data_IF_088780389207
#
_entry.id   IF_088780389207
#
_cell.length_a   1.000
_cell.length_b   1.000
_cell.length_c   1.000
_cell.angle_alpha   90.00
_cell.angle_beta   90.00
_cell.angle_gamma   90.00
#
_symmetry.space_group_name_H-M   'P 1'
#
loop_
_entity.id
_entity.type
_entity.pdbx_description
1 polymer ?
#
# COMPACT_ATOMS: atom_id res chain seq x y z
N UNK A 1 -4.29 21.99 -83.80
CA UNK A 1 -3.09 23.13 -83.53
C UNK A 1 -3.01 23.80 -82.05
N UNK A 2 -2.23 23.10 -80.79
CA UNK A 2 -1.51 23.97 -79.87
C UNK A 2 -2.49 23.96 -78.74
N UNK A 3 -2.38 23.93 -77.25
CA UNK A 3 -2.80 23.20 -76.43
C UNK A 3 -3.19 24.27 -75.28
N UNK A 4 -4.38 23.91 -74.05
CA UNK A 4 -4.96 24.36 -72.94
C UNK A 4 -4.04 23.64 -72.13
N UNK A 5 -3.29 23.94 -71.81
CA UNK A 5 -2.78 23.31 -70.12
C UNK A 5 -3.77 24.02 -68.92
N UNK A 6 -3.81 22.62 -67.92
CA UNK A 6 -4.30 22.80 -66.63
C UNK A 6 -3.88 24.02 -65.85
N UNK A 7 -4.90 24.90 -65.50
CA UNK A 7 -4.59 25.78 -64.50
C UNK A 7 -4.28 25.79 -62.99
N UNK A 8 -3.18 26.05 -62.88
CA UNK A 8 -2.58 26.08 -60.97
C UNK A 8 -2.73 25.23 -59.98
N UNK A 9 -2.84 24.39 -59.85
CA UNK A 9 -3.06 24.17 -58.09
C UNK A 9 -2.36 25.43 -57.20
N UNK A 10 -3.98 25.59 -56.30
CA UNK A 10 -3.37 26.70 -55.51
C UNK A 10 -3.03 25.94 -54.34
N UNK A 11 -2.03 26.59 -53.12
CA UNK A 11 -1.47 25.93 -52.11
C UNK A 11 -2.91 26.66 -51.07
N UNK A 12 -3.52 25.52 -50.55
CA UNK A 12 -4.53 25.46 -49.21
C UNK A 12 -3.57 26.19 -48.17
N UNK A 13 -3.38 27.29 -47.45
CA UNK A 13 -2.70 27.24 -46.85
C UNK A 13 -2.74 26.65 -45.03
N UNK A 14 -2.27 25.76 -44.77
CA UNK A 14 -2.59 24.76 -43.97
C UNK A 14 -2.22 25.63 -42.52
N UNK A 15 -3.24 27.04 -42.05
CA UNK A 15 -2.96 27.40 -40.84
C UNK A 15 -3.06 26.92 -39.75
N UNK A 16 -1.77 26.30 -38.77
CA UNK A 16 -1.18 25.95 -37.99
C UNK A 16 -2.30 26.51 -36.96
N UNK A 17 -3.24 25.34 -36.68
CA UNK A 17 -4.11 25.49 -35.17
C UNK A 17 -3.45 25.62 -33.80
N UNK A 18 -3.01 27.08 -33.94
CA UNK A 18 -2.57 27.60 -32.57
C UNK A 18 -3.64 27.20 -31.07
N UNK A 19 -3.31 25.61 -30.50
CA UNK A 19 -3.85 25.55 -29.82
C UNK A 19 -3.75 25.96 -28.42
N UNK A 20 -4.08 27.22 -27.68
CA UNK A 20 -3.83 28.13 -26.36
C UNK A 20 -3.68 26.46 -25.18
N UNK A 21 -2.66 26.20 -25.20
CA UNK A 21 -2.35 25.61 -23.88
C UNK A 21 -2.73 26.34 -23.37
N UNK A 22 -3.43 25.93 -22.47
CA UNK A 22 -3.90 26.28 -21.15
C UNK A 22 -2.72 25.79 -19.49
N UNK A 23 -1.79 26.79 -19.81
CA UNK A 23 -0.70 26.77 -18.41
C UNK A 23 -1.22 27.01 -17.43
N UNK A 24 -1.62 25.33 -16.80
CA UNK A 24 -2.15 25.63 -15.51
C UNK A 24 -1.46 26.26 -14.17
N UNK A 25 -1.47 27.36 -14.33
CA UNK A 25 -0.38 28.02 -13.53
C UNK A 25 -1.41 28.73 -12.61
N UNK A 26 -2.13 28.46 -11.44
CA UNK A 26 -2.86 28.48 -10.29
C UNK A 26 -3.21 27.67 -10.06
N UNK A 27 -1.84 26.82 -9.04
CA UNK A 27 -2.02 26.11 -7.96
C UNK A 27 -2.43 26.52 -6.82
N UNK A 28 -3.92 26.98 -6.81
CA UNK A 28 -4.84 27.09 -6.12
C UNK A 28 -4.76 26.52 -4.53
N UNK A 29 -4.29 27.18 -3.65
CA UNK A 29 -4.06 27.07 -2.26
C UNK A 29 -5.45 26.45 -1.62
N UNK A 30 -5.49 24.86 -1.71
CA UNK A 30 -6.68 24.61 -1.39
C UNK A 30 -6.58 23.93 0.30
N UNK A 31 -6.44 25.15 1.01
CA UNK A 31 -6.01 24.76 2.47
C UNK A 31 -7.05 23.82 3.36
N UNK A 32 -8.17 23.36 2.61
CA UNK A 32 -9.03 21.64 2.78
C UNK A 32 -7.86 20.67 2.63
N UNK A 33 -7.70 20.46 0.92
CA UNK A 33 -6.52 19.33 1.09
C UNK A 33 -5.32 19.56 1.93
N UNK A 34 -4.34 20.68 2.33
CA UNK A 34 -3.59 20.93 3.41
C UNK A 34 -4.20 20.12 4.71
N UNK A 35 -5.27 20.49 5.46
CA UNK A 35 -6.02 20.21 6.55
C UNK A 35 -6.18 18.76 6.98
N UNK A 36 -6.67 18.07 5.44
CA UNK A 36 -7.03 16.34 5.01
C UNK A 36 -5.42 16.02 5.49
N UNK A 37 -4.10 16.17 4.84
CA UNK A 37 -3.09 15.83 5.37
C UNK A 37 -2.80 15.80 6.30
N UNK A 38 -2.77 16.85 7.16
CA UNK A 38 -2.36 17.32 8.78
C UNK A 38 -2.76 16.49 9.33
N UNK A 39 -4.38 16.08 8.89
CA UNK A 39 -5.33 15.57 10.12
C UNK A 39 -4.75 14.36 9.69
N UNK A 40 -4.66 13.62 8.62
CA UNK A 40 -4.29 12.47 8.33
C UNK A 40 -2.51 11.88 9.33
N UNK A 41 -1.99 13.36 9.13
CA UNK A 41 -0.36 13.06 9.48
C UNK A 41 -0.14 13.13 11.23
N UNK A 42 -1.54 13.64 11.83
CA UNK A 42 -1.80 14.30 13.93
C UNK A 42 -1.10 13.07 14.04
N UNK A 43 -1.25 11.67 13.90
CA UNK A 43 -0.91 10.90 14.76
C UNK A 43 0.59 10.88 14.89
N UNK A 44 1.60 10.74 13.54
CA UNK A 44 2.52 10.76 13.70
C UNK A 44 3.60 11.81 13.66
N UNK A 45 2.83 13.33 13.54
CA UNK A 45 3.11 14.18 14.55
C UNK A 45 3.40 14.61 15.20
N UNK A 46 2.27 13.76 16.41
CA UNK A 46 2.21 13.68 18.28
C UNK A 46 3.48 12.85 18.13
N UNK A 47 3.85 11.55 17.92
CA UNK A 47 4.51 10.63 18.10
C UNK A 47 5.73 11.44 18.05
N UNK A 48 6.16 11.90 16.56
CA UNK A 48 7.32 12.62 16.58
C UNK A 48 7.95 13.82 17.48
N UNK A 49 6.73 14.58 18.20
CA UNK A 49 7.31 15.89 19.29
C UNK A 49 7.44 14.85 20.24
N UNK A 50 6.56 14.36 20.66
CA UNK A 50 6.55 13.11 22.07
C UNK A 50 8.07 12.58 22.37
N UNK A 51 8.12 12.00 21.31
CA UNK A 51 9.89 11.26 21.34
C UNK A 51 11.22 11.90 21.12
N UNK A 52 10.97 13.45 20.05
CA UNK A 52 12.27 14.32 20.18
C UNK A 52 12.48 14.88 21.21
N UNK A 53 11.28 15.49 22.35
CA UNK A 53 11.69 16.47 22.90
C UNK A 53 11.69 15.50 24.14
N UNK A 54 11.12 14.11 24.27
CA UNK A 54 11.95 13.08 25.22
C UNK A 54 13.22 12.69 25.65
N UNK A 55 13.77 12.57 24.05
CA UNK A 55 15.04 12.47 23.59
C UNK A 55 15.79 13.76 24.24
N UNK A 56 16.03 14.53 23.85
CA UNK A 56 16.39 15.87 24.10
C UNK A 56 15.93 15.68 25.19
N UNK A 57 15.38 15.68 26.18
CA UNK A 57 15.10 16.33 27.35
C UNK A 57 16.02 15.40 28.62
N UNK A 58 15.94 13.81 28.30
CA UNK A 58 17.13 13.24 28.31
C UNK A 58 18.45 13.61 28.66
N UNK A 59 18.52 13.58 26.85
CA UNK A 59 20.25 14.14 26.88
C UNK A 59 20.49 15.23 27.96
N UNK A 60 19.56 16.12 28.26
CA UNK A 60 19.87 17.50 28.82
C UNK A 60 20.01 17.51 30.41
N UNK A 61 18.91 17.02 30.50
CA UNK A 61 18.55 16.81 31.73
C UNK A 61 19.16 15.81 32.88
N UNK A 62 19.11 14.49 32.07
CA UNK A 62 19.85 13.45 32.89
C UNK A 62 21.26 13.34 32.29
N UNK A 63 21.86 13.41 31.17
CA UNK A 63 23.23 13.11 30.49
C UNK A 63 23.74 14.47 31.01
N UNK A 64 23.25 15.61 31.04
CA UNK A 64 23.68 16.88 31.11
C UNK A 64 24.67 17.69 29.96
N UNK A 65 24.16 17.62 29.06
CA UNK A 65 24.41 17.84 27.54
C UNK A 65 23.89 19.46 27.43
N UNK A 66 24.66 20.30 27.60
CA UNK A 66 23.79 22.05 27.31
C UNK A 66 23.07 21.80 26.17
N UNK A 67 23.13 21.24 24.86
CA UNK A 67 22.70 21.61 23.90
C UNK A 67 22.97 20.11 22.86
N UNK A 68 21.71 19.66 23.32
CA UNK A 68 21.72 17.85 22.51
C UNK A 68 21.00 18.05 21.59
N UNK A 69 21.43 18.65 20.56
CA UNK A 69 20.79 19.12 19.04
C UNK A 69 20.63 17.43 18.14
N UNK A 70 21.76 16.26 17.95
CA UNK A 70 21.70 15.63 17.19
C UNK A 70 20.27 14.31 18.51
N UNK A 71 20.37 14.63 19.55
CA UNK A 71 19.31 13.58 20.56
C UNK A 71 17.89 13.57 19.17
N UNK A 72 17.59 15.30 18.96
CA UNK A 72 16.45 15.63 18.51
C UNK A 72 15.73 15.52 17.07
N UNK A 73 17.24 16.04 16.35
CA UNK A 73 17.49 15.73 15.01
C UNK A 73 17.56 14.43 14.25
N UNK A 74 18.00 13.48 15.04
CA UNK A 74 17.92 11.86 14.85
C UNK A 74 16.60 11.41 14.89
N UNK A 75 15.66 11.80 15.84
CA UNK A 75 14.62 11.20 16.48
C UNK A 75 13.57 11.78 15.71
N UNK A 76 14.00 13.02 15.08
CA UNK A 76 12.97 13.52 14.13
C UNK A 76 12.81 12.60 12.73
N UNK A 77 14.61 12.62 12.14
CA UNK A 77 14.75 12.27 10.74
C UNK A 77 14.05 10.56 11.35
N UNK A 78 14.07 10.36 12.23
CA UNK A 78 14.36 8.59 11.67
C UNK A 78 13.22 8.05 11.72
N UNK A 79 12.19 8.84 12.71
CA UNK A 79 10.68 8.34 12.69
C UNK A 79 9.78 9.40 11.28
N UNK A 80 10.56 10.28 10.47
CA UNK A 80 9.43 11.23 9.63
C UNK A 80 7.86 10.90 9.57
N UNK A 81 7.42 11.40 8.70
CA UNK A 81 5.91 11.83 8.53
C UNK A 81 5.43 10.77 7.60
N UNK A 82 5.89 9.67 7.28
CA UNK A 82 5.67 8.71 6.05
C UNK A 82 5.26 7.56 6.90
N UNK A 83 3.95 7.32 6.42
CA UNK A 83 3.21 6.41 6.99
C UNK A 83 3.83 5.00 7.21
N UNK A 84 5.03 4.22 7.03
CA UNK A 84 5.47 3.51 7.22
C UNK A 84 6.59 3.67 7.75
N UNK A 85 6.23 3.89 9.42
CA UNK A 85 7.14 3.73 10.74
C UNK A 85 7.33 2.32 10.64
N UNK A 86 7.78 1.22 9.58
CA UNK A 86 8.11 0.15 10.15
C UNK A 86 9.51 0.22 11.23
N UNK A 87 9.58 -0.68 12.60
CA UNK A 87 10.78 -0.82 13.72
C UNK A 87 11.93 -0.92 12.33
N UNK A 88 12.33 -2.30 11.49
CA UNK A 88 13.12 -1.99 10.50
C UNK A 88 13.74 -0.69 10.18
N UNK A 89 12.84 -0.28 9.03
CA UNK A 89 13.21 0.83 8.48
C UNK A 89 13.65 2.24 9.52
N UNK A 90 13.25 2.06 10.78
CA UNK A 90 13.34 3.19 11.22
C UNK A 90 14.85 3.35 12.05
N UNK A 91 15.30 1.61 12.49
CA UNK A 91 16.97 1.19 12.48
C UNK A 91 17.75 1.23 11.64
N UNK A 92 17.31 0.96 10.11
CA UNK A 92 17.95 1.25 9.30
C UNK A 92 18.34 2.65 8.85
N UNK A 93 17.72 3.64 9.46
CA UNK A 93 17.71 4.89 9.27
C UNK A 93 18.59 5.51 10.52
N UNK A 94 18.25 4.97 11.89
CA UNK A 94 19.43 5.40 12.90
C UNK A 94 20.67 4.61 12.41
N UNK A 95 20.81 3.53 11.89
CA UNK A 95 22.26 2.92 11.97
C UNK A 95 22.58 4.23 10.96
N UNK A 96 22.61 4.56 9.60
CA UNK A 96 22.67 5.84 8.71
C UNK A 96 23.55 6.76 8.92
N UNK A 97 21.81 6.97 10.34
CA UNK A 97 22.90 8.59 11.13
C UNK A 97 24.03 8.52 11.65
N UNK A 98 23.70 7.32 12.81
CA UNK A 98 24.97 6.81 13.90
C UNK A 98 26.69 6.71 12.66
N UNK A 99 26.25 6.18 11.24
CA UNK A 99 27.35 5.61 10.69
C UNK A 99 28.21 7.14 10.28
N UNK A 100 27.04 8.20 10.23
CA UNK A 100 27.52 9.63 9.40
C UNK A 100 28.50 10.60 10.35
N UNK A 101 27.51 10.23 11.93
CA UNK A 101 28.05 10.99 13.02
C UNK A 101 29.06 10.35 13.45
N UNK A 102 29.63 8.69 13.40
CA UNK A 102 30.74 8.85 13.21
C UNK A 102 31.88 8.71 12.85
N UNK A 103 31.60 8.52 11.14
CA UNK A 103 32.53 9.18 10.42
C UNK A 103 33.22 10.68 10.31
N UNK A 104 31.98 11.94 10.85
CA UNK A 104 31.81 13.03 11.08
C UNK A 104 33.38 13.20 11.99
N UNK A 105 32.49 12.97 13.08
CA UNK A 105 33.87 12.46 14.52
C UNK A 105 34.76 12.56 14.27
N UNK A 106 35.72 11.27 13.68
CA UNK A 106 36.80 10.50 13.30
C UNK A 106 37.23 11.73 12.62
N UNK A 107 36.80 12.48 11.61
CA UNK A 107 37.62 13.07 10.48
C UNK A 107 37.77 14.76 11.13
N UNK A 108 36.86 15.01 11.89
CA UNK A 108 37.00 16.38 13.27
C UNK A 108 38.31 16.29 13.69
N UNK A 109 38.26 14.52 14.64
CA UNK A 109 39.29 14.53 15.53
C UNK A 109 40.74 14.66 14.84
N UNK A 110 40.88 13.78 13.42
CA UNK A 110 41.83 14.07 12.91
C UNK A 110 42.31 15.28 12.43
N UNK A 111 41.45 15.78 11.46
CA UNK A 111 42.09 16.73 10.51
C UNK A 111 41.07 18.03 10.95
N UNK A 112 40.38 18.17 12.24
CA UNK A 112 39.98 19.35 12.54
C UNK A 112 38.80 19.68 11.19
N UNK A 113 38.56 20.68 11.63
CA UNK A 113 36.68 21.60 10.96
C UNK A 113 37.68 22.66 9.94
N UNK A 114 36.72 22.28 8.89
CA UNK A 114 37.06 23.63 7.81
C UNK A 114 36.17 23.06 6.57
N UNK A 115 36.30 23.80 5.23
CA UNK A 115 35.79 23.75 4.85
C UNK A 115 35.40 22.84 3.43
N UNK A 116 37.12 22.55 3.44
CA UNK A 116 37.49 21.51 2.74
C UNK A 116 37.54 19.99 3.04
N UNK A 117 37.65 20.21 4.53
CA UNK A 117 37.20 18.88 5.77
C UNK A 117 35.66 18.16 5.81
N UNK A 118 34.86 19.69 5.46
CA UNK A 118 33.49 19.43 5.18
C UNK A 118 33.03 18.52 3.83
N UNK A 119 34.09 18.62 2.95
CA UNK A 119 33.44 17.98 1.71
C UNK A 119 34.79 16.51 1.67
N UNK A 120 35.34 16.91 1.93
CA UNK A 120 35.98 15.28 2.75
C UNK A 120 35.24 14.27 3.32
N UNK A 121 34.56 15.14 4.42
CA UNK A 121 33.60 14.03 5.35
C UNK A 121 32.24 13.60 4.59
N UNK A 122 31.38 14.72 3.67
CA UNK A 122 30.07 14.09 2.78
C UNK A 122 30.68 13.15 2.25
N UNK A 123 31.70 13.56 1.32
CA UNK A 123 32.30 12.56 0.17
C UNK A 123 32.54 11.08 1.06
N UNK A 124 33.13 10.83 2.03
CA UNK A 124 33.31 9.75 2.87
C UNK A 124 31.91 9.20 3.26
N UNK A 125 31.11 10.17 4.25
CA UNK A 125 30.09 9.73 4.41
C UNK A 125 28.95 8.95 3.72
N UNK A 126 28.80 9.67 2.32
CA UNK A 126 28.10 9.05 1.47
C UNK A 126 28.91 7.95 0.57
N UNK A 127 30.23 7.94 0.52
CA UNK A 127 30.16 6.30 0.02
C UNK A 127 30.22 5.36 1.28
N UNK A 128 30.96 5.53 2.27
CA UNK A 128 30.20 4.97 3.40
C UNK A 128 29.13 4.49 3.63
N UNK A 129 28.28 5.06 3.34
CA UNK A 129 26.51 4.89 3.60
C UNK A 129 26.22 4.35 2.44
N UNK A 130 26.57 4.13 1.00
CA UNK A 130 26.24 4.23 -0.28
C UNK A 130 26.54 2.43 -0.25
N UNK A 131 28.00 2.24 0.34
CA UNK A 131 28.57 0.71 -0.02
C UNK A 131 27.60 -0.04 1.23
N UNK A 132 27.38 0.76 2.37
CA UNK A 132 26.29 -0.15 3.49
C UNK A 132 25.14 -0.18 3.53
N UNK A 133 24.29 0.84 2.57
CA UNK A 133 22.98 -0.03 1.98
C UNK A 133 22.64 0.61 0.37
N UNK A 134 21.84 -0.17 -0.06
CA UNK A 134 21.16 0.18 -1.46
C UNK A 134 20.34 1.36 -1.26
N UNK A 135 19.96 1.92 -0.25
CA UNK A 135 18.77 2.86 -0.49
C UNK A 135 19.70 4.05 -0.15
N UNK A 136 18.92 4.80 -1.49
CA UNK A 136 19.63 6.73 -1.36
C UNK A 136 19.62 7.34 0.57
N UNK A 137 18.84 6.95 0.51
CA UNK A 137 17.88 7.82 1.68
C UNK A 137 18.50 7.93 3.12
N UNK A 138 19.34 6.09 3.20
CA UNK A 138 20.02 6.02 4.02
C UNK A 138 21.69 6.55 3.68
N UNK A 139 21.88 7.09 2.62
CA UNK A 139 23.23 7.63 2.45
C UNK A 139 23.03 9.30 2.38
N UNK A 140 22.02 9.93 2.30
CA UNK A 140 21.58 11.26 2.65
C UNK A 140 21.46 11.18 3.78
N UNK A 141 20.62 10.63 4.65
CA UNK A 141 20.27 10.51 6.67
C UNK A 141 21.74 10.55 6.97
N UNK A 142 22.90 9.45 6.66
CA UNK A 142 24.49 9.84 7.35
C UNK A 142 24.82 11.16 6.85
N UNK A 143 24.82 11.29 5.68
CA UNK A 143 25.13 12.56 5.50
C UNK A 143 24.85 13.98 5.82
N UNK A 144 23.59 14.41 5.78
CA UNK A 144 23.00 15.49 7.02
C UNK A 144 23.52 15.63 8.29
N UNK A 145 23.37 14.48 8.83
CA UNK A 145 24.15 14.11 10.55
C UNK A 145 25.44 14.40 10.23
N UNK A 146 26.67 13.86 9.67
CA UNK A 146 27.63 14.42 9.31
C UNK A 146 27.97 16.10 9.09
N UNK A 147 27.15 16.47 8.31
CA UNK A 147 27.52 18.02 8.06
C UNK A 147 26.86 18.64 9.26
N UNK A 148 25.77 18.47 10.15
CA UNK A 148 25.60 19.12 11.24
C UNK A 148 26.85 18.84 12.30
N UNK A 149 27.52 17.60 12.38
CA UNK A 149 28.62 17.44 13.15
C UNK A 149 30.12 18.20 12.62
N UNK A 150 30.24 19.16 11.58
CA UNK A 150 30.99 19.83 11.05
C UNK A 150 30.49 20.93 11.75
N UNK A 151 29.77 21.70 11.48
CA UNK A 151 28.90 23.17 11.61
C UNK A 151 29.40 23.71 12.54
N UNK A 152 29.01 22.49 14.02
CA UNK A 152 28.35 22.62 15.17
C UNK A 152 30.36 22.39 16.36
N UNK A 153 30.76 23.52 16.64
CA UNK A 153 31.97 23.09 17.61
C UNK A 153 31.53 22.60 18.62
N UNK A 154 32.04 21.46 19.46
CA UNK A 154 31.53 20.90 21.01
C UNK A 154 33.37 20.87 21.12
N UNK A 155 33.78 20.66 22.88
CA UNK A 155 34.54 20.69 23.02
C UNK A 155 35.00 19.11 23.39
N UNK A 156 34.17 18.26 24.07
CA UNK A 156 34.20 16.83 24.44
C UNK A 156 33.67 15.70 22.97
N UNK A 157 35.02 15.51 22.46
CA UNK A 157 34.86 14.58 21.06
C UNK A 157 33.77 13.47 21.07
N UNK A 158 32.92 13.16 21.00
CA UNK A 158 31.85 11.91 20.65
C UNK A 158 30.57 12.11 21.30
N UNK A 159 30.53 13.12 22.32
CA UNK A 159 29.30 13.52 23.46
C UNK A 159 28.15 13.43 22.18
N UNK A 160 28.50 13.98 21.17
CA UNK A 160 27.14 13.91 19.42
C UNK A 160 27.00 12.71 19.22
N UNK A 161 27.58 11.63 19.17
CA UNK A 161 27.21 10.10 19.01
C UNK A 161 26.49 9.49 19.76
N UNK A 162 26.86 9.93 21.34
CA UNK A 162 26.10 9.17 22.16
C UNK A 162 24.71 10.63 22.00
N UNK A 163 24.30 11.92 21.47
CA UNK A 163 23.19 11.83 21.38
C UNK A 163 22.45 11.54 20.55
N UNK A 164 23.30 10.87 19.05
CA UNK A 164 22.46 10.48 18.35
C UNK A 164 22.16 8.85 18.41
N UNK A 165 22.75 8.35 19.45
CA UNK A 165 22.49 7.25 20.30
C UNK A 165 20.83 7.13 21.03
N UNK A 166 20.91 8.19 21.92
CA UNK A 166 19.84 8.63 22.38
C UNK A 166 18.70 8.75 21.91
N UNK A 167 18.86 9.56 20.80
CA UNK A 167 17.87 9.97 19.66
C UNK A 167 16.82 8.93 18.82
N UNK A 168 18.20 7.72 18.26
CA UNK A 168 17.85 6.56 17.99
C UNK A 168 17.23 5.63 18.25
N UNK A 169 17.17 5.44 19.79
CA UNK A 169 16.84 4.43 20.97
C UNK A 169 15.76 5.28 21.37
N UNK A 170 15.21 6.41 21.15
CA UNK A 170 14.28 7.10 21.41
C UNK A 170 12.78 6.92 20.54
N UNK A 171 13.57 7.56 19.10
CA UNK A 171 12.79 6.87 17.82
C UNK A 171 12.36 5.18 18.04
N UNK A 172 13.10 4.59 17.99
CA UNK A 172 12.80 3.07 18.45
C UNK A 172 11.60 2.39 19.15
N UNK A 173 11.99 3.12 20.26
CA UNK A 173 10.77 2.94 21.66
C UNK A 173 9.51 3.36 21.39
N UNK A 174 9.79 5.12 20.60
CA UNK A 174 8.29 5.34 20.29
C UNK A 174 7.54 5.11 19.75
N UNK A 175 8.28 4.30 18.26
CA UNK A 175 7.88 3.18 16.90
C UNK A 175 7.37 2.16 18.06
N UNK A 176 7.88 1.64 18.77
CA UNK A 176 7.47 0.20 19.38
C UNK A 176 6.46 0.42 20.34
N UNK A 177 6.50 1.46 20.97
CA UNK A 177 5.13 1.66 22.37
C UNK A 177 4.51 2.32 21.59
N UNK A 178 4.15 3.12 20.92
CA UNK A 178 3.46 4.29 20.08
C UNK A 178 2.78 3.91 18.53
N UNK A 179 2.04 2.78 18.33
CA UNK A 179 2.29 2.27 16.89
C UNK A 179 1.12 3.65 15.77
N UNK A 180 1.99 3.64 14.90
CA UNK A 180 1.06 4.53 14.00
C UNK A 180 -0.39 4.15 12.97
N UNK A 181 -0.44 2.86 13.22
CA UNK A 181 -0.95 1.55 12.50
C UNK A 181 -2.75 1.23 13.39
N UNK A 182 -3.35 2.25 13.98
CA UNK A 182 -4.17 1.48 14.77
C UNK A 182 -5.16 0.00 13.74
N UNK A 183 -5.44 -0.77 14.28
CA UNK A 183 -6.34 -2.21 13.60
C UNK A 183 -7.41 -1.69 12.66
N UNK A 184 -7.77 -0.69 12.92
CA UNK A 184 -8.58 0.06 12.50
C UNK A 184 -8.89 0.64 11.25
N UNK A 185 -7.77 1.32 10.99
CA UNK A 185 -7.10 1.45 9.69
C UNK A 185 -7.11 0.03 8.52
N UNK A 186 -6.40 -0.60 9.19
CA UNK A 186 -6.36 -1.73 8.38
C UNK A 186 -7.46 -2.51 7.89
N UNK A 187 -8.75 -2.67 9.05
CA UNK A 187 -10.04 -2.94 8.70
C UNK A 187 -10.65 -2.24 7.85
N UNK A 188 -10.53 -1.03 7.61
CA UNK A 188 -10.93 0.09 6.48
C UNK A 188 -10.48 -0.22 5.52
N UNK A 189 -8.80 -0.35 5.14
CA UNK A 189 -8.30 -0.77 3.93
C UNK A 189 -8.95 -1.99 3.07
N UNK A 190 -9.23 -2.79 4.16
CA UNK A 190 -9.95 -4.29 3.67
C UNK A 190 -11.10 -3.96 3.25
N UNK A 191 -12.22 -3.21 4.05
CA UNK A 191 -13.68 -2.94 3.57
C UNK A 191 -13.40 -2.32 2.49
N UNK A 192 -12.27 -1.28 1.86
CA UNK A 192 -12.41 -0.76 0.42
C UNK A 192 -12.19 -1.10 -0.18
N UNK A 193 -11.36 -2.16 -0.08
CA UNK A 193 -11.17 -3.53 -0.97
C UNK A 193 -12.67 -4.39 -1.96
N UNK A 194 -12.85 -4.67 -0.10
CA UNK A 194 -14.41 -5.57 -0.74
C UNK A 194 -15.51 -4.96 -1.72
N UNK A 195 -15.82 -3.78 -1.06
CA UNK A 195 -16.65 -2.75 -1.49
C UNK A 195 -16.21 -2.25 -3.01
N UNK A 196 -15.41 -2.10 -3.53
CA UNK A 196 -14.89 -1.87 -4.62
C UNK A 196 -14.60 -3.49 -5.50
N UNK A 197 -14.81 -4.70 -4.80
CA UNK A 197 -14.87 -5.99 -5.70
C UNK A 197 -16.44 -6.12 -5.14
N UNK A 198 -17.29 -5.83 -4.54
CA UNK A 198 -18.67 -5.84 -4.65
C UNK A 198 -19.82 -4.98 -6.20
N UNK A 199 -18.60 -3.28 -6.60
CA UNK A 199 -18.99 -2.61 -7.51
C UNK A 199 -18.36 -3.38 -8.67
N UNK A 200 -17.07 -4.01 -8.94
CA UNK A 200 -16.99 -5.15 -9.90
C UNK A 200 -17.59 -5.85 -10.36
N UNK A 201 -18.28 -7.18 -9.62
CA UNK A 201 -18.60 -7.98 -9.85
C UNK A 201 -20.65 -7.62 -10.08
N UNK A 202 -21.00 -6.66 -9.59
CA UNK A 202 -22.45 -5.93 -9.38
C UNK A 202 -21.97 -5.68 -10.98
N UNK A 203 -21.09 -4.84 -11.73
CA UNK A 203 -20.92 -4.54 -13.29
C UNK A 203 -21.01 -5.45 -14.05
N UNK A 204 -20.37 -6.61 -13.57
CA UNK A 204 -20.53 -7.58 -14.47
C UNK A 204 -21.64 -8.72 -14.46
N UNK A 205 -22.36 -8.72 -13.11
CA UNK A 205 -23.68 -9.19 -13.14
C UNK A 205 -24.57 -8.55 -13.99
N UNK A 206 -24.76 -6.92 -14.06
CA UNK A 206 -25.54 -6.50 -15.05
C UNK A 206 -25.16 -6.28 -16.68
N UNK A 207 -23.73 -7.20 -16.67
CA UNK A 207 -23.40 -7.56 -18.15
C UNK A 207 -23.99 -8.98 -18.78
N UNK A 208 -23.71 -9.69 -17.68
CA UNK A 208 -24.38 -11.40 -18.01
C UNK A 208 -26.01 -11.46 -18.18
N UNK A 209 -26.69 -10.53 -17.08
CA UNK A 209 -28.48 -10.11 -17.02
C UNK A 209 -28.63 -9.82 -18.37
N UNK A 210 -27.88 -8.60 -19.25
CA UNK A 210 -28.13 -7.94 -20.14
C UNK A 210 -27.22 -8.48 -22.09
N UNK A 211 -26.89 -9.01 -21.64
CA UNK A 211 -25.44 -9.26 -22.74
C UNK A 211 -24.83 -7.79 -23.55
N UNK A 212 -24.44 -7.06 -22.31
CA UNK A 212 -23.78 -5.95 -22.43
C UNK A 212 -22.41 -5.15 -22.55
N UNK A 213 -21.77 -5.69 -23.80
CA UNK A 213 -20.30 -5.40 -23.80
C UNK A 213 -19.48 -4.25 -23.03
N UNK A 214 -20.64 -3.26 -23.16
CA UNK A 214 -19.70 -1.94 -22.47
C UNK A 214 -19.71 -2.04 -21.15
N UNK A 215 -20.98 -2.83 -20.51
CA UNK A 215 -20.56 -3.19 -19.00
C UNK A 215 -19.50 -3.83 -18.85
N UNK A 216 -19.71 -5.08 -19.64
CA UNK A 216 -18.74 -5.87 -19.14
C UNK A 216 -17.12 -5.36 -19.04
N UNK A 217 -16.73 -4.56 -20.46
CA UNK A 217 -15.26 -3.66 -20.56
C UNK A 217 -15.30 -2.90 -19.61
N UNK A 218 -16.36 -2.47 -18.91
CA UNK A 218 -16.16 -1.51 -17.36
C UNK A 218 -16.25 -2.19 -16.27
N UNK A 219 -16.38 -3.82 -16.10
CA UNK A 219 -16.86 -4.70 -14.99
C UNK A 219 -14.80 -5.15 -15.18
N UNK A 220 -14.59 -5.92 -16.53
CA UNK A 220 -13.35 -5.75 -16.57
C UNK A 220 -12.13 -4.93 -15.86
N UNK A 221 -12.05 -3.93 -16.16
CA UNK A 221 -11.32 -2.47 -15.79
C UNK A 221 -11.80 -2.41 -14.38
N UNK A 222 -12.32 -2.30 -13.71
CA UNK A 222 -13.28 -2.18 -12.39
C UNK A 222 -11.93 -3.37 -11.54
N UNK A 223 -11.88 -4.55 -12.02
CA UNK A 223 -11.15 -6.03 -11.48
C UNK A 223 -10.12 -5.55 -11.62
N UNK A 224 -9.13 -4.72 -12.97
CA UNK A 224 -8.00 -4.99 -12.68
C UNK A 224 -7.18 -3.64 -12.00
N UNK A 225 -8.26 -3.03 -11.46
CA UNK A 225 -8.02 -1.41 -10.60
C UNK A 225 -8.07 -2.26 -8.86
N UNK A 226 -8.18 -3.29 -8.37
CA UNK A 226 -8.37 -3.55 -7.71
C UNK A 226 -7.13 -4.00 -6.59
N UNK A 227 -5.89 -4.31 -7.76
CA UNK A 227 -4.81 -4.92 -7.40
C UNK A 227 -4.15 -3.90 -6.70
N UNK A 228 -4.21 -2.38 -7.07
CA UNK A 228 -3.66 -1.10 -6.25
C UNK A 228 -4.70 -1.65 -4.34
N UNK A 229 -5.46 -1.52 -4.27
CA UNK A 229 -5.98 -1.87 -3.18
C UNK A 229 -5.71 -3.18 -2.33
N UNK A 230 -5.74 -3.77 -2.87
CA UNK A 230 -4.89 -5.43 -2.18
C UNK A 230 -3.41 -4.94 -1.90
N UNK A 231 -2.78 -4.41 -3.07
CA UNK A 231 -1.11 -4.23 -1.97
C UNK A 231 -1.11 -2.88 -0.95
N UNK A 232 -1.89 -2.07 -1.37
CA UNK A 232 -2.22 -1.19 -0.10
C UNK A 232 -2.54 -1.96 1.27
N UNK A 233 -3.94 -2.72 1.16
CA UNK A 233 -4.09 -3.59 2.85
C UNK A 233 -3.03 -4.28 3.09
N UNK A 234 -2.26 -5.41 2.07
CA UNK A 234 -1.39 -5.65 2.32
C UNK A 234 0.12 -5.40 3.27
N UNK A 235 0.26 -4.00 2.59
CA UNK A 235 1.44 -2.85 3.22
C UNK A 235 0.79 -2.62 4.81
N UNK A 236 -0.74 -2.49 5.00
CA UNK A 236 -1.32 -2.08 6.50
C UNK A 236 -0.48 -3.53 7.04
N UNK A 237 -1.40 -4.51 6.53
CA UNK A 237 -1.02 -5.66 7.51
C UNK A 237 -0.02 -6.30 7.87
N UNK A 238 0.92 -6.07 6.76
CA UNK A 238 2.35 -6.51 7.29
C UNK A 238 3.15 -5.91 8.03
N UNK A 239 2.60 -4.14 7.91
CA UNK A 239 3.51 -2.95 8.95
C UNK A 239 2.63 -3.63 10.02
N UNK A 240 1.16 -3.52 10.65
CA UNK A 240 0.93 -3.79 11.40
C UNK A 240 0.99 -4.97 12.35
N UNK A 241 1.44 -6.53 11.55
CA UNK A 241 1.92 -7.68 12.00
C UNK A 241 3.40 -7.30 12.60
N UNK A 242 4.12 -6.62 11.89
CA UNK A 242 5.37 -6.59 12.54
C UNK A 242 5.94 -5.68 14.02
N UNK A 243 4.78 -4.51 13.80
CA UNK A 243 4.80 -3.69 14.92
C UNK A 243 4.17 -4.61 16.20
N UNK A 244 3.17 -5.65 16.12
CA UNK A 244 2.16 -6.61 16.79
C UNK A 244 3.18 -7.28 17.30
N UNK A 245 4.28 -7.77 16.52
CA UNK A 245 5.71 -8.65 16.86
C UNK A 245 6.46 -8.33 18.62
N UNK A 246 6.83 -6.87 18.43
CA UNK A 246 7.51 -5.66 19.35
C UNK A 246 7.08 -5.16 20.40
N UNK A 247 5.61 -4.75 19.48
CA UNK A 247 5.00 -3.69 20.77
C UNK A 247 4.38 -4.48 21.84
N UNK A 248 4.50 -4.63 23.41
CA UNK A 248 3.89 -5.18 24.27
C UNK A 248 2.04 -4.82 24.23
N UNK A 249 1.87 -3.61 23.98
CA UNK A 249 0.29 -2.95 24.21
C UNK A 249 -0.69 -3.60 22.77
N UNK A 250 0.42 -4.15 21.70
CA UNK A 250 -0.75 -4.50 20.49
C UNK A 250 0.05 -6.24 20.13
N UNK A 251 0.28 -6.60 21.67
CA UNK A 251 0.17 -7.97 21.51
C UNK A 251 -0.77 -8.98 21.22
N UNK A 252 -1.98 -8.30 21.82
CA UNK A 252 -3.23 -9.24 22.45
C UNK A 252 -3.81 -8.73 20.82
N UNK A 253 -3.34 -7.76 19.66
CA UNK A 253 -3.78 -7.97 18.26
C UNK A 253 -3.23 -8.52 17.64
N UNK A 254 -2.47 -9.20 17.62
CA UNK A 254 -1.75 -10.10 16.83
C UNK A 254 -2.74 -11.31 15.97
N UNK A 255 -3.33 -11.99 16.75
CA UNK A 255 -4.83 -12.99 16.23
C UNK A 255 -4.88 -12.38 15.21
N UNK A 256 -5.61 -10.99 15.31
CA UNK A 256 -6.78 -10.42 14.65
C UNK A 256 -5.76 -9.99 13.40
N UNK A 257 -4.29 -9.39 13.58
CA UNK A 257 -3.65 -8.96 11.86
C UNK A 257 -3.19 -10.58 11.31
N UNK A 258 -3.45 -11.57 11.98
CA UNK A 258 -2.78 -12.87 11.41
C UNK A 258 -4.48 -13.31 10.73
N UNK A 259 -5.61 -13.13 11.35
CA UNK A 259 -7.05 -13.30 10.52
C UNK A 259 -7.17 -12.40 9.57
N UNK A 260 -6.65 -11.08 9.41
CA UNK A 260 -6.71 -10.18 8.42
C UNK A 260 -5.56 -10.62 7.33
N UNK A 261 -4.54 -11.44 7.83
CA UNK A 261 -3.84 -11.67 6.97
C UNK A 261 -4.30 -12.94 6.03
N UNK A 262 -4.98 -13.71 6.44
CA UNK A 262 -5.38 -14.78 6.23
C UNK A 262 -6.85 -14.73 5.31
N UNK A 263 -7.53 -13.34 5.51
CA UNK A 263 -8.54 -12.78 4.30
C UNK A 263 -7.99 -12.49 3.37
N UNK A 264 -6.67 -11.69 4.05
CA UNK A 264 -6.13 -10.87 2.56
C UNK A 264 -5.85 -11.73 1.68
N UNK A 265 -5.49 -12.84 1.76
CA UNK A 265 -4.05 -13.37 1.34
C UNK A 265 -4.87 -14.72 0.12
N UNK A 266 -6.52 -15.13 0.66
CA UNK A 266 -7.53 -15.48 0.27
C UNK A 266 -8.44 -14.70 -1.07
N UNK A 267 -8.70 -13.11 -0.26
CA UNK A 267 -9.31 -12.21 -1.28
C UNK A 267 -8.21 -12.04 -2.35
N UNK A 268 -6.85 -11.54 -2.50
CA UNK A 268 -5.77 -11.43 -3.65
C UNK A 268 -6.41 -12.65 -4.69
N UNK A 269 -5.93 -13.87 -4.52
CA UNK A 269 -6.59 -15.22 -4.78
C UNK A 269 -8.25 -14.77 -5.97
N UNK A 270 -8.91 -14.48 -4.77
CA UNK A 270 -10.48 -13.98 -5.59
C UNK A 270 -10.26 -12.84 -6.43
N UNK A 271 -9.97 -11.60 -6.07
CA UNK A 271 -9.57 -10.48 -7.41
C UNK A 271 -8.84 -11.58 -8.12
N UNK A 272 -8.06 -11.97 -8.36
CA UNK A 272 -6.89 -12.38 -9.92
C UNK A 272 -8.36 -13.57 -10.25
N UNK A 273 -8.86 -14.23 -9.93
CA UNK A 273 -10.05 -15.44 -10.34
C UNK A 273 -11.26 -14.34 -11.25
N UNK A 274 -11.71 -13.01 -10.31
CA UNK A 274 -12.49 -12.20 -10.75
C UNK A 274 -12.03 -11.81 -12.49
N UNK A 275 -10.40 -11.35 -11.96
CA UNK A 275 -10.31 -10.75 -13.53
C UNK A 275 -10.37 -11.98 -14.84
N UNK A 276 -10.04 -12.93 -14.30
CA UNK A 276 -10.15 -14.59 -15.37
C UNK A 276 -12.11 -13.99 -16.08
N UNK A 277 -12.87 -14.05 -14.95
CA UNK A 277 -14.47 -14.50 -15.31
C UNK A 277 -14.34 -13.23 -15.87
N UNK A 278 -14.00 -11.70 -15.36
CA UNK A 278 -14.71 -10.68 -15.76
C UNK A 278 -14.06 -10.54 -17.92
N UNK A 279 -12.91 -11.48 -17.95
CA UNK A 279 -12.22 -11.63 -19.05
C UNK A 279 -12.89 -12.13 -19.85
N UNK A 280 -14.13 -13.62 -19.43
CA UNK A 280 -14.70 -14.30 -20.71
C UNK A 280 -15.94 -13.89 -20.50
N UNK A 281 -16.66 -12.89 -19.39
CA UNK A 281 -17.30 -11.98 -19.82
C UNK A 281 -17.91 -10.93 -20.69
N UNK A 282 -16.50 -10.52 -20.89
CA UNK A 282 -16.11 -9.34 -22.04
C UNK A 282 -16.64 -10.41 -23.72
N UNK A 283 -15.64 -11.42 -23.58
CA UNK A 283 -15.58 -12.38 -24.86
C UNK A 283 -16.95 -12.56 -25.13
N UNK A 284 -18.06 -13.24 -24.24
CA UNK A 284 -19.28 -13.84 -23.93
C UNK A 284 -20.28 -12.52 -24.50
N UNK A 285 -20.12 -11.36 -24.40
CA UNK A 285 -21.23 -10.13 -24.54
C UNK A 285 -21.25 -10.08 -26.02
N UNK A 286 -20.20 -10.69 -26.50
CA UNK A 286 -19.85 -10.24 -27.84
C UNK A 286 -21.31 -10.32 -28.92
N UNK A 287 -21.86 -11.86 -28.59
CA UNK A 287 -23.06 -12.28 -29.02
C UNK A 287 -24.34 -11.65 -28.80
N UNK A 288 -24.19 -10.78 -27.63
CA UNK A 288 -25.38 -9.66 -27.11
C UNK A 288 -26.33 -10.68 -26.47
N UNK A 289 -26.10 -11.87 -25.94
CA UNK A 289 -27.11 -12.65 -25.39
C UNK A 289 -27.08 -13.04 -23.75
N UNK A 290 -28.19 -12.60 -23.40
CA UNK A 290 -28.38 -12.62 -21.78
C UNK A 290 -27.92 -13.80 -21.66
N UNK A 291 -27.44 -14.28 -19.92
CA UNK A 291 -26.96 -15.41 -19.42
C UNK A 291 -27.17 -15.36 -17.60
N UNK A 292 -29.00 -15.17 -17.44
CA UNK A 292 -29.46 -15.14 -16.26
C UNK A 292 -28.42 -16.02 -15.14
N UNK A 293 -28.50 -17.40 -15.30
CA UNK A 293 -27.84 -18.29 -14.42
C UNK A 293 -26.16 -17.79 -14.15
N UNK A 294 -25.83 -17.52 -14.70
CA UNK A 294 -23.83 -17.06 -14.21
C UNK A 294 -24.35 -16.09 -13.88
N UNK A 295 -25.49 -15.17 -14.06
CA UNK A 295 -25.30 -13.87 -13.57
C UNK A 295 -25.67 -13.97 -11.87
N UNK A 296 -26.78 -14.51 -11.62
CA UNK A 296 -27.73 -15.03 -10.52
C UNK A 296 -26.41 -15.76 -9.47
N UNK A 297 -25.54 -16.46 -10.08
CA UNK A 297 -24.23 -17.46 -9.28
C UNK A 297 -23.11 -16.62 -8.85
N UNK A 298 -23.02 -15.09 -9.83
CA UNK A 298 -21.85 -14.49 -9.20
C UNK A 298 -22.61 -13.56 -8.49
N UNK A 299 -24.33 -13.11 -8.43
CA UNK A 299 -24.44 -12.31 -7.60
C UNK A 299 -24.47 -12.67 -5.97
N UNK A 300 -24.85 -14.03 -5.52
CA UNK A 300 -24.71 -14.77 -5.10
C UNK A 300 -23.92 -14.97 -4.18
N UNK A 301 -22.35 -14.93 -5.09
CA UNK A 301 -21.12 -14.98 -4.58
C UNK A 301 -20.62 -13.75 -3.88
N UNK A 302 -21.24 -13.07 -4.63
CA UNK A 302 -21.07 -11.24 -3.77
C UNK A 302 -21.81 -11.18 -2.97
N UNK A 303 -22.76 -11.71 -2.51
CA UNK A 303 -23.56 -11.65 -1.46
C UNK A 303 -22.97 -12.24 -0.08
N UNK A 304 -22.29 -13.41 -0.59
CA UNK A 304 -20.75 -14.19 0.51
C UNK A 304 -19.93 -13.29 0.51
N UNK A 305 -19.73 -12.62 -0.22
CA UNK A 305 -18.39 -11.59 0.07
C UNK A 305 -18.95 -10.22 0.83
N UNK A 306 -20.04 -10.04 1.07
CA UNK A 306 -20.11 -9.15 1.25
C UNK A 306 -20.23 -8.81 2.86
N UNK A 307 -20.92 -10.53 3.51
CA UNK A 307 -20.87 -11.16 4.43
C UNK A 307 -19.24 -11.39 5.51
N UNK A 308 -17.98 -11.31 3.95
CA UNK A 308 -16.99 -11.28 4.69
C UNK A 308 -16.31 -9.68 4.96
N UNK A 309 -16.77 -8.79 4.28
CA UNK A 309 -16.48 -7.45 5.10
C UNK A 309 -17.73 -7.26 6.36
N UNK A 310 -18.22 -7.31 6.29
CA UNK A 310 -18.60 -7.48 8.15
C UNK A 310 -18.23 -8.57 8.99
N UNK A 311 -17.69 -9.89 8.91
CA UNK A 311 -16.49 -10.31 8.99
C UNK A 311 -14.79 -9.63 9.71
N UNK A 312 -15.03 -8.14 8.87
CA UNK A 312 -13.39 -8.05 9.13
C UNK A 312 -13.59 -7.02 10.12
N UNK A 313 -15.12 -6.20 10.52
CA UNK A 313 -15.18 -5.40 11.93
C UNK A 313 -16.38 -6.38 12.80
N UNK A 314 -16.36 -7.90 12.72
CA UNK A 314 -17.55 -8.43 13.94
C UNK A 314 -17.17 -9.67 13.34
N UNK A 315 -15.94 -11.11 14.19
CA UNK A 315 -15.85 -12.10 13.67
C UNK A 315 -16.87 -12.88 13.52
N UNK A 316 -18.38 -12.90 14.48
CA UNK A 316 -19.28 -13.32 14.40
C UNK A 316 -19.95 -13.60 13.07
N UNK A 317 -19.52 -12.80 11.96
CA UNK A 317 -20.40 -12.85 10.66
C UNK A 317 -19.74 -14.11 10.07
N UNK A 318 -18.50 -14.79 10.20
CA UNK A 318 -17.52 -15.38 9.52
C UNK A 318 -18.44 -16.98 9.26
N UNK A 319 -18.72 -17.49 10.00
CA UNK A 319 -20.06 -18.99 10.16
C UNK A 319 -20.97 -18.39 9.27
N UNK A 320 -21.29 -17.14 9.06
CA UNK A 320 -22.53 -17.01 8.06
C UNK A 320 -22.27 -16.74 6.63
N UNK A 321 -20.58 -15.86 6.26
CA UNK A 321 -19.93 -15.44 5.21
C UNK A 321 -19.53 -17.37 4.57
N UNK A 322 -19.91 -18.04 5.58
CA UNK A 322 -18.81 -19.56 5.33
C UNK A 322 -20.01 -20.07 4.81
N UNK A 323 -21.31 -20.25 5.49
CA UNK A 323 -22.65 -21.07 4.86
C UNK A 323 -23.49 -20.83 3.79
N UNK A 324 -23.06 -19.16 3.74
CA UNK A 324 -23.77 -18.53 2.19
C UNK A 324 -23.38 -19.15 1.07
N UNK A 325 -21.59 -18.96 1.48
CA UNK A 325 -21.06 -19.66 -0.04
C UNK A 325 -20.89 -20.43 -0.52
N UNK A 326 -20.96 -21.45 0.46
CA UNK A 326 -21.07 -22.79 0.62
C UNK A 326 -22.46 -23.82 -0.22
N UNK A 327 -23.27 -22.59 0.50
CA UNK A 327 -24.89 -22.79 -0.22
C UNK A 327 -24.46 -22.62 -1.75
N UNK A 328 -23.64 -21.52 -2.44
CA UNK A 328 -23.82 -21.43 -3.90
C UNK A 328 -22.28 -22.32 -4.19
N UNK A 329 -21.63 -22.90 -3.44
CA UNK A 329 -20.44 -23.65 -4.13
C UNK A 329 -21.28 -25.21 -4.27
N UNK A 330 -21.76 -25.63 -3.63
CA UNK A 330 -22.71 -26.62 -3.73
C UNK A 330 -23.59 -27.07 -4.86
N UNK A 331 -23.61 -25.99 -5.61
CA UNK A 331 -24.75 -26.11 -6.83
C UNK A 331 -23.84 -25.59 -8.28
N UNK A 332 -22.48 -25.58 -7.86
CA UNK A 332 -21.64 -24.93 -9.07
C UNK A 332 -21.30 -26.36 -9.74
N UNK A 333 -21.90 -27.00 -10.30
CA UNK A 333 -21.70 -28.09 -11.11
C UNK A 333 -22.01 -27.28 -13.29
N UNK A 334 -21.01 -27.49 -13.58
CA UNK A 334 -21.44 -26.50 -15.33
C UNK A 334 -22.10 -27.88 -15.89
N UNK A 335 -22.01 -28.87 -15.92
CA UNK A 335 -22.75 -29.95 -16.68
C UNK A 335 -24.60 -29.92 -16.36
N UNK A 336 -24.89 -29.48 -15.27
CA UNK A 336 -26.13 -29.57 -14.47
C UNK A 336 -26.64 -28.29 -14.55
N UNK A 337 -26.30 -26.98 -14.56
CA UNK A 337 -26.45 -25.52 -14.22
C UNK A 337 -26.26 -25.32 -15.99
N UNK A 338 -25.54 -25.64 -17.07
CA UNK A 338 -25.55 -24.62 -18.50
C UNK A 338 -26.14 -26.16 -19.29
N UNK A 339 -27.67 -25.14 -19.75
CA UNK A 339 -28.24 -25.68 -20.76
C UNK A 339 -27.31 -26.90 -22.13
N UNK A 340 -27.58 -28.37 -21.82
CA UNK A 340 -26.39 -28.88 -22.11
C UNK A 340 -25.55 -28.98 -23.17
N UNK A 341 -25.97 -27.89 -23.77
CA UNK A 341 -25.48 -27.25 -25.57
C UNK A 341 -24.28 -26.36 -25.68
N UNK A 342 -23.91 -25.73 -24.99
CA UNK A 342 -23.35 -24.50 -23.86
C UNK A 342 -21.95 -24.70 -23.92
N UNK A 343 -20.67 -25.12 -24.43
CA UNK A 343 -19.59 -25.31 -23.85
C UNK A 343 -18.82 -23.96 -23.54
N UNK A 344 -19.41 -23.11 -24.14
CA UNK A 344 -18.96 -21.58 -23.71
C UNK A 344 -19.77 -21.39 -22.20
N UNK A 345 -20.75 -21.76 -22.21
CA UNK A 345 -21.07 -20.93 -20.24
C UNK A 345 -20.99 -22.44 -19.35
N UNK A 346 -20.36 -23.63 -19.61
CA UNK A 346 -19.66 -24.22 -19.21
C UNK A 346 -18.47 -23.97 -18.19
N UNK A 347 -17.44 -23.26 -19.51
CA UNK A 347 -16.88 -22.43 -18.96
C UNK A 347 -16.78 -21.68 -18.37
N UNK A 348 -17.38 -20.36 -18.25
CA UNK A 348 -18.51 -19.66 -17.74
C UNK A 348 -18.59 -19.92 -15.69
N UNK A 349 -19.12 -20.89 -15.71
CA UNK A 349 -19.64 -22.02 -14.67
C UNK A 349 -18.49 -22.39 -13.60
N UNK A 350 -17.23 -22.70 -14.61
CA UNK A 350 -16.15 -23.48 -14.46
C UNK A 350 -15.15 -22.32 -13.73
N UNK A 351 -15.31 -21.39 -14.07
CA UNK A 351 -14.77 -20.41 -14.09
C UNK A 351 -14.91 -19.47 -12.40
N UNK A 352 -15.88 -19.97 -11.81
CA UNK A 352 -16.69 -19.61 -10.42
C UNK A 352 -15.89 -20.44 -9.77
N UNK A 353 -15.77 -21.12 -10.35
CA UNK A 353 -15.31 -22.56 -8.73
C UNK A 353 -14.04 -22.39 -8.02
N UNK A 354 -12.93 -21.79 -8.71
CA UNK A 354 -12.04 -21.09 -7.95
C UNK A 354 -12.21 -20.06 -6.95
N UNK A 355 -13.39 -19.20 -7.60
CA UNK A 355 -13.55 -18.01 -6.87
C UNK A 355 -14.21 -18.28 -5.33
N UNK A 356 -15.12 -19.65 -5.44
CA UNK A 356 -15.75 -19.63 -4.77
C UNK A 356 -14.99 -20.40 -3.37
N UNK A 357 -13.69 -21.29 -3.81
CA UNK A 357 -13.28 -21.59 -3.11
C UNK A 357 -11.96 -20.51 -2.29
N UNK A 358 -12.09 -19.53 -2.82
CA UNK A 358 -11.13 -18.69 -2.37
C UNK A 358 -11.62 -17.80 -0.99
N UNK A 359 -13.03 -17.66 -2.00
CA UNK A 359 -14.08 -16.75 -1.41
C UNK A 359 -14.04 -17.62 0.54
N UNK A 360 -14.76 -18.78 0.28
CA UNK A 360 -14.94 -19.78 1.48
C UNK A 360 -13.59 -20.36 2.67
N UNK A 361 -12.53 -20.05 1.75
CA UNK A 361 -11.03 -19.73 2.41
C UNK A 361 -11.27 -18.78 3.21
N UNK A 362 -10.90 -17.39 2.17
CA UNK A 362 -11.33 -16.01 3.11
C UNK A 362 -12.34 -15.96 4.31
N UNK A 363 -13.66 -16.77 4.19
CA UNK A 363 -14.04 -16.69 5.35
C UNK A 363 -13.87 -17.59 6.60
N UNK A 364 -12.59 -18.53 6.30
CA UNK A 364 -12.09 -19.42 6.63
C UNK A 364 -12.23 -20.86 7.44
N UNK A 365 -12.67 -21.41 6.40
CA UNK A 365 -12.89 -22.73 5.89
C UNK A 365 -11.43 -23.23 5.40
N UNK A 366 -11.05 -24.73 6.13
CA UNK A 366 -10.05 -24.69 5.35
C UNK A 366 -10.22 -25.32 3.79
N UNK A 367 -8.81 -25.09 3.38
CA UNK A 367 -8.91 -25.12 1.57
C UNK A 367 -8.73 -26.57 1.15
N UNK A 368 -8.84 -27.63 2.01
CA UNK A 368 -9.05 -28.75 1.67
C UNK A 368 -10.65 -29.09 1.45
N UNK A 369 -11.43 -28.32 2.61
CA UNK A 369 -13.13 -28.56 2.53
C UNK A 369 -13.29 -27.57 1.78
N UNK A 370 -13.05 -26.71 1.56
CA UNK A 370 -13.47 -25.72 0.45
C UNK A 370 -13.35 -26.30 -0.87
N UNK A 371 -12.24 -26.76 -1.16
CA UNK A 371 -12.23 -27.90 -2.38
C UNK A 371 -13.49 -28.99 -2.56
N UNK A 372 -13.44 -29.80 -0.95
CA UNK A 372 -14.21 -30.71 -0.98
C UNK A 372 -15.93 -30.20 -1.12
N UNK A 373 -16.23 -29.32 -1.39
CA UNK A 373 -17.21 -28.93 -1.12
C UNK A 373 -18.25 -27.99 -2.73
N UNK A 374 -17.13 -28.38 -3.43
CA UNK A 374 -17.70 -28.42 -4.57
C UNK A 374 -17.78 -29.52 -5.67
N UNK A 375 -18.87 -29.55 -6.22
CA UNK A 375 -19.05 -30.71 -7.37
C UNK A 375 -18.08 -31.38 -7.84
N UNK A 376 -17.69 -33.14 -7.76
CA UNK A 376 -16.71 -33.04 -8.78
C UNK A 376 -17.59 -33.53 -10.67
N UNK A 377 -16.47 -32.79 -11.35
CA UNK A 377 -16.71 -32.53 -12.16
C UNK A 377 -16.42 -33.86 -13.65
#
# INVERSE_FOLDING_TARGET
MTPVSPAASSPESSRPSTAAIVTRRRARWHPRAGMDRVAVSAPAIVQIVVAATAAFSFAHYVLGHAAPLLAATVTVSSLGLVRDARPRRVLETVVGMVVGILVAELIVFVAGIGWWQLGLTLAASLVVARFLSPQPAFAIAAAVQSAIVMVIPVSVPFIRMIDGIVGGVAALLVTALLPRSPLRAVTREGAQLLTAFDGAVTTLVQALRRGDPVRAQRGLAMARSLQSLVDQWRAGVESGSEIARISPFLRRQRSEFQRQDRVRHHLDLATRNLRVIARRVVYLSDDRQPRPIAADLLAELAAGARLISDALGDISYEPAAREAIRAVAGRLDPRVLADRSSAVDQTLIGALRPLAVDLMTAAGMPAAEARAAIPRV
#
